data_IF_701741034921
#
_entry.id   IF_701741034921
#
_cell.length_a   1.000
_cell.length_b   1.000
_cell.length_c   1.000
_cell.angle_alpha   90.00
_cell.angle_beta   90.00
_cell.angle_gamma   90.00
#
_symmetry.space_group_name_H-M   'P 1'
#
loop_
_entity.id
_entity.type
_entity.pdbx_description
1 polymer ?
#
# COMPACT_ATOMS: atom_id res chain seq x y z
N UNK A 1 -8.79 37.87 -29.02
CA UNK A 1 -9.63 36.79 -28.88
C UNK A 1 -11.57 37.10 -28.50
N UNK A 2 -12.51 36.60 -28.96
CA UNK A 2 -13.90 37.33 -28.68
C UNK A 2 -13.65 36.82 -27.12
N UNK A 3 -15.06 37.06 -26.32
CA UNK A 3 -15.29 36.62 -25.47
C UNK A 3 -15.63 35.19 -25.07
N UNK A 4 -16.36 34.49 -26.23
CA UNK A 4 -16.93 33.77 -26.44
C UNK A 4 -15.39 32.58 -26.67
N UNK A 5 -14.80 33.04 -27.00
CA UNK A 5 -13.58 31.76 -26.93
C UNK A 5 -12.80 32.24 -25.66
N UNK A 6 -12.68 32.97 -25.20
CA UNK A 6 -12.03 33.26 -23.83
C UNK A 6 -12.40 31.94 -22.64
N UNK A 7 -13.61 31.94 -22.76
CA UNK A 7 -15.10 31.51 -21.53
C UNK A 7 -14.55 29.87 -21.95
N UNK A 8 -14.38 29.47 -23.42
CA UNK A 8 -14.47 28.16 -23.97
C UNK A 8 -12.92 27.89 -23.18
N UNK A 9 -11.75 28.56 -23.57
CA UNK A 9 -11.06 28.24 -23.39
C UNK A 9 -10.48 28.38 -21.54
N UNK A 10 -11.24 28.91 -21.21
CA UNK A 10 -11.11 28.64 -19.33
C UNK A 10 -11.79 27.11 -18.87
N UNK A 11 -12.77 27.68 -19.77
CA UNK A 11 -13.47 25.92 -19.11
C UNK A 11 -13.25 24.90 -19.37
N UNK A 12 -12.52 24.55 -20.51
CA UNK A 12 -11.01 23.47 -21.13
C UNK A 12 -9.99 23.22 -20.14
N UNK A 13 -9.38 25.04 -19.71
CA UNK A 13 -8.65 24.59 -18.78
C UNK A 13 -8.46 23.85 -17.26
N UNK A 14 -9.73 24.27 -17.32
CA UNK A 14 -10.19 24.09 -15.55
C UNK A 14 -10.57 22.28 -15.71
N UNK A 15 -10.87 21.85 -17.06
CA UNK A 15 -10.91 20.54 -17.33
C UNK A 15 -9.77 19.59 -17.42
N UNK A 16 -8.48 20.70 -17.87
CA UNK A 16 -7.06 20.02 -18.29
C UNK A 16 -6.90 19.51 -16.78
N UNK A 17 -7.38 20.94 -16.03
CA UNK A 17 -6.71 20.48 -14.29
C UNK A 17 -7.05 19.94 -14.00
N UNK A 18 -8.45 19.17 -13.87
CA UNK A 18 -8.99 18.34 -12.78
C UNK A 18 -8.33 16.97 -13.49
N UNK A 19 -8.66 16.93 -14.85
CA UNK A 19 -8.58 15.25 -15.22
C UNK A 19 -6.81 15.37 -14.91
N UNK A 20 -5.66 16.29 -14.82
CA UNK A 20 -4.34 16.28 -14.21
C UNK A 20 -3.99 15.56 -12.98
N UNK A 21 -5.08 16.39 -12.38
CA UNK A 21 -5.02 15.85 -10.73
C UNK A 21 -5.45 14.48 -10.33
N UNK A 22 -6.37 13.98 -11.29
CA UNK A 22 -7.03 12.90 -11.10
C UNK A 22 -5.93 11.72 -11.70
N UNK A 23 -5.33 12.15 -12.64
CA UNK A 23 -4.36 11.54 -13.49
C UNK A 23 -3.03 10.89 -12.45
N UNK A 24 -2.72 11.96 -11.48
CA UNK A 24 -1.05 12.34 -10.52
C UNK A 24 -1.90 11.07 -9.18
N UNK A 25 -2.92 11.44 -8.67
CA UNK A 25 -3.48 10.26 -7.90
C UNK A 25 -3.71 8.84 -8.49
N UNK A 26 -4.28 9.07 -9.51
CA UNK A 26 -4.24 6.93 -10.25
C UNK A 26 -2.27 6.82 -10.23
N UNK A 27 -1.97 7.54 -11.17
CA UNK A 27 -0.25 6.76 -11.20
C UNK A 27 0.22 6.72 -9.42
N UNK A 28 -0.02 7.70 -8.93
CA UNK A 28 0.55 7.12 -7.22
C UNK A 28 -0.16 6.23 -6.98
N UNK A 29 -1.93 5.86 -6.82
CA UNK A 29 -2.33 4.83 -6.42
C UNK A 29 -1.31 3.58 -7.32
N UNK A 30 -0.87 3.51 -8.49
CA UNK A 30 -0.60 2.42 -9.19
C UNK A 30 1.09 2.41 -8.95
N UNK A 31 1.55 3.12 -8.41
CA UNK A 31 2.79 2.96 -7.83
C UNK A 31 3.03 2.75 -6.18
N UNK A 32 2.12 2.99 -5.53
CA UNK A 32 2.15 2.75 -4.01
C UNK A 32 0.45 1.64 -3.32
N UNK A 33 -0.39 2.02 -3.29
CA UNK A 33 -1.84 0.99 -2.43
C UNK A 33 -2.30 0.34 -3.60
N UNK A 34 -1.89 0.33 -5.05
CA UNK A 34 -2.16 -0.75 -5.37
C UNK A 34 -1.09 -1.87 -6.20
N UNK A 35 0.06 -1.58 -5.61
CA UNK A 35 1.39 -2.19 -6.16
C UNK A 35 1.73 -3.41 -5.26
N UNK A 36 1.59 -4.64 -5.17
CA UNK A 36 2.29 -5.57 -4.73
C UNK A 36 3.83 -5.03 -3.97
N UNK A 37 4.62 -4.96 -5.04
CA UNK A 37 5.93 -4.80 -4.61
C UNK A 37 6.44 -3.60 -3.98
N UNK A 38 5.47 -2.64 -3.88
CA UNK A 38 5.74 -1.44 -3.22
C UNK A 38 5.11 -2.55 -1.48
N UNK A 39 4.39 -3.12 -1.22
CA UNK A 39 4.37 -4.06 -0.07
C UNK A 39 5.43 -4.64 0.54
N UNK A 40 5.61 -5.53 -0.15
CA UNK A 40 6.67 -6.74 -0.17
C UNK A 40 7.93 -5.78 0.06
N UNK A 41 8.44 -4.69 -0.64
CA UNK A 41 9.53 -4.22 -0.34
C UNK A 41 9.66 -3.67 1.15
N UNK A 42 8.37 -3.34 0.93
CA UNK A 42 8.08 -2.50 2.92
C UNK A 42 8.30 -3.52 3.63
N UNK A 43 7.84 -4.81 3.89
CA UNK A 43 7.59 -5.94 4.36
C UNK A 43 9.19 -6.39 4.87
N UNK A 44 10.06 -6.66 3.78
CA UNK A 44 11.54 -7.20 3.46
C UNK A 44 12.59 -5.77 4.46
N UNK A 45 12.46 -4.44 4.38
CA UNK A 45 13.05 -3.48 4.31
C UNK A 45 12.73 -3.00 5.68
N UNK A 46 11.61 -3.53 6.55
CA UNK A 46 11.55 -3.35 7.77
C UNK A 46 11.16 -4.80 8.60
N UNK A 47 11.91 -5.64 8.58
CA UNK A 47 11.90 -7.42 8.68
C UNK A 47 10.70 -7.55 9.34
N UNK A 48 9.41 -7.12 8.95
CA UNK A 48 8.11 -7.43 9.35
C UNK A 48 8.20 -8.71 9.23
N UNK A 49 8.73 -9.74 8.37
CA UNK A 49 8.38 -10.85 8.57
C UNK A 49 8.91 -11.73 10.06
N UNK A 50 9.29 -11.37 11.05
CA UNK A 50 10.03 -11.92 12.31
C UNK A 50 8.36 -11.52 13.16
N UNK A 51 7.57 -10.85 12.80
CA UNK A 51 6.33 -10.57 13.55
C UNK A 51 5.74 -11.66 14.25
N UNK A 52 5.06 -12.83 13.03
CA UNK A 52 4.78 -14.10 13.50
C UNK A 52 5.77 -14.60 14.80
N UNK A 53 6.96 -14.76 14.47
CA UNK A 53 7.86 -15.74 15.58
C UNK A 53 7.70 -14.95 17.08
N UNK A 54 7.73 -13.29 16.70
CA UNK A 54 7.71 -12.81 17.80
C UNK A 54 7.04 -13.38 18.81
N UNK A 55 5.40 -13.17 18.27
CA UNK A 55 4.01 -13.00 18.35
C UNK A 55 3.97 -14.83 19.06
N UNK A 56 4.43 -15.33 19.00
CA UNK A 56 4.30 -16.97 19.12
C UNK A 56 4.95 -16.97 20.54
N UNK A 57 6.75 -16.42 20.57
CA UNK A 57 7.51 -16.35 21.38
C UNK A 57 6.82 -15.73 22.79
N UNK A 58 6.38 -14.98 22.27
CA UNK A 58 5.56 -13.80 23.56
C UNK A 58 4.61 -14.47 24.54
N UNK A 59 3.36 -15.18 23.31
CA UNK A 59 2.80 -15.54 23.84
C UNK A 59 3.03 -17.32 24.84
N UNK A 60 4.20 -17.77 24.40
CA UNK A 60 4.57 -18.88 25.10
C UNK A 60 5.14 -18.60 26.66
N UNK A 61 6.01 -17.31 26.12
CA UNK A 61 6.52 -16.54 26.98
C UNK A 61 5.24 -15.88 28.73
N UNK A 62 4.50 -15.82 28.21
CA UNK A 62 3.15 -15.07 29.13
C UNK A 62 2.68 -16.29 29.70
N UNK A 63 2.88 -17.25 29.04
CA UNK A 63 1.56 -18.26 29.79
C UNK A 63 2.63 -19.88 30.32
N UNK A 64 3.87 -19.33 29.81
CA UNK A 64 4.64 -20.49 30.40
C UNK A 64 5.47 -19.82 31.91
N UNK A 65 4.73 -19.81 32.88
CA UNK A 65 5.63 -19.03 33.89
C UNK A 65 7.24 -19.37 34.59
N UNK A 66 7.53 -20.39 34.19
CA UNK A 66 8.74 -21.34 34.64
C UNK A 66 9.48 -22.40 33.16
N UNK A 67 9.32 -21.79 32.05
CA UNK A 67 10.52 -22.66 31.18
C UNK A 67 12.18 -21.95 31.99
N UNK A 68 12.72 -23.60 31.72
CA UNK A 68 14.33 -23.65 31.83
C UNK A 68 14.72 -23.06 30.63
N UNK A 69 15.59 -22.32 30.43
CA UNK A 69 16.38 -21.66 29.43
C UNK A 69 16.76 -22.69 28.28
N UNK A 70 17.05 -23.63 28.49
CA UNK A 70 16.97 -25.03 27.62
C UNK A 70 15.84 -25.45 26.50
N UNK A 71 14.35 -25.29 27.38
CA UNK A 71 13.40 -25.51 26.84
C UNK A 71 13.39 -24.28 26.34
N UNK A 72 13.55 -22.96 26.46
CA UNK A 72 12.95 -21.70 25.77
C UNK A 72 14.02 -21.74 24.53
N UNK A 73 14.99 -21.85 24.50
CA UNK A 73 15.83 -21.41 23.42
C UNK A 73 15.69 -22.55 22.26
N UNK A 74 15.28 -24.23 22.76
CA UNK A 74 14.99 -24.79 21.74
C UNK A 74 13.47 -23.75 21.38
N UNK A 75 12.58 -23.73 21.60
CA UNK A 75 11.26 -23.16 21.51
C UNK A 75 11.42 -22.28 20.21
N UNK A 76 12.71 -20.72 20.76
CA UNK A 76 12.94 -20.48 19.82
C UNK A 76 13.17 -20.41 18.46
N UNK A 77 14.54 -22.32 18.93
CA UNK A 77 14.78 -22.85 17.14
C UNK A 77 13.10 -23.31 16.73
N UNK A 78 12.37 -23.73 17.06
CA UNK A 78 11.12 -24.75 16.73
C UNK A 78 10.34 -23.57 15.58
N UNK A 79 10.11 -22.20 16.77
CA UNK A 79 9.77 -21.50 16.15
C UNK A 79 9.81 -20.54 14.79
N UNK A 80 11.03 -20.61 15.43
CA UNK A 80 11.69 -19.64 14.22
C UNK A 80 12.06 -20.62 13.02
N UNK A 81 12.27 -21.75 12.70
CA UNK A 81 12.19 -22.78 11.69
C UNK A 81 10.60 -23.20 10.97
N UNK A 82 9.83 -22.90 12.15
CA UNK A 82 8.42 -23.23 11.64
C UNK A 82 7.73 -21.88 10.84
N UNK A 83 7.71 -20.69 11.29
CA UNK A 83 7.52 -19.52 11.06
C UNK A 83 8.53 -18.94 10.41
N UNK A 84 9.83 -19.31 9.19
CA UNK A 84 10.39 -18.52 8.65
C UNK A 84 10.02 -17.24 8.14
N UNK A 85 10.80 -16.60 7.77
CA UNK A 85 11.10 -15.35 7.31
C UNK A 85 10.61 -16.17 5.29
N UNK A 86 10.98 -16.66 4.74
CA UNK A 86 10.53 -17.27 3.50
C UNK A 86 8.57 -16.95 3.65
N UNK A 87 7.91 -17.92 4.47
CA UNK A 87 6.74 -18.33 4.30
C UNK A 87 6.00 -17.55 4.88
N UNK A 88 6.63 -16.36 5.76
CA UNK A 88 6.56 -15.57 6.27
C UNK A 88 5.72 -14.29 5.13
N UNK A 89 6.82 -14.52 4.29
CA UNK A 89 7.00 -13.62 2.93
C UNK A 89 5.55 -14.23 1.82
N UNK A 90 5.86 -15.44 1.90
CA UNK A 90 4.53 -16.04 0.89
C UNK A 90 3.53 -15.97 1.95
N UNK A 91 3.22 -16.15 2.34
CA UNK A 91 1.86 -15.69 3.24
C UNK A 91 0.99 -14.46 2.70
N UNK A 92 2.24 -13.21 3.31
CA UNK A 92 2.13 -11.67 3.18
C UNK A 92 2.02 -11.29 1.94
N UNK A 93 2.73 -12.23 1.25
CA UNK A 93 2.63 -12.19 -0.58
C UNK A 93 1.30 -12.50 -1.21
N UNK A 94 1.19 -13.38 -0.22
CA UNK A 94 -0.46 -14.02 -1.36
C UNK A 94 -2.01 -13.30 -0.84
N UNK A 95 -1.49 -12.87 -0.02
CA UNK A 95 -2.65 -11.70 0.88
C UNK A 95 -2.59 -10.48 0.12
N UNK A 96 -1.47 -9.79 -0.26
CA UNK A 96 -1.11 -9.06 -1.03
C UNK A 96 -1.55 -8.86 -2.09
N UNK A 97 -1.50 -10.13 -3.19
CA UNK A 97 -1.44 -10.52 -4.06
C UNK A 97 -3.45 -10.91 -4.60
N UNK A 98 -4.30 -11.77 -3.32
CA UNK A 98 -5.62 -11.68 -3.83
C UNK A 98 -5.89 -10.60 -3.10
N UNK A 99 -5.76 -9.71 -2.31
CA UNK A 99 -6.23 -8.29 -1.83
C UNK A 99 -6.11 -7.39 -3.45
N UNK A 100 -4.80 -7.44 -4.21
CA UNK A 100 -5.07 -6.91 -5.18
C UNK A 100 -6.04 -7.60 -6.03
N UNK A 101 -5.63 -8.60 -6.06
CA UNK A 101 -6.49 -9.18 -7.55
C UNK A 101 -7.83 -9.07 -7.46
N UNK A 102 -8.45 -8.88 -6.40
CA UNK A 102 -9.72 -8.76 -6.16
C UNK A 102 -10.53 -7.09 -6.20
N UNK A 103 -9.42 -6.26 -5.70
CA UNK A 103 -9.55 -4.91 -5.93
C UNK A 103 -9.25 -4.18 -7.23
N UNK A 104 -8.85 -5.36 -8.04
CA UNK A 104 -9.01 -4.74 -10.28
C UNK A 104 -9.48 -5.31 -10.92
N UNK A 105 -10.28 -6.38 -10.03
CA UNK A 105 -11.96 -7.10 -10.57
C UNK A 105 -10.89 -8.23 -11.02
N UNK A 106 -9.97 -8.79 -11.20
CA UNK A 106 -9.21 -10.09 -11.28
C UNK A 106 -9.52 -11.57 -10.78
N UNK A 107 -10.34 -11.30 -9.53
CA UNK A 107 -10.71 -12.04 -8.93
C UNK A 107 -12.05 -11.83 -8.35
N UNK A 108 -13.24 -13.02 -8.46
CA UNK A 108 -14.76 -12.51 -7.64
C UNK A 108 -14.22 -12.64 -6.59
N UNK A 109 -13.74 -13.55 -5.75
CA UNK A 109 -13.64 -13.76 -4.51
C UNK A 109 -12.69 -12.97 -3.51
N UNK A 110 -13.25 -12.33 -2.53
CA UNK A 110 -12.02 -11.69 -1.61
C UNK A 110 -11.06 -12.91 -1.00
N UNK A 111 -10.19 -13.76 -1.41
CA UNK A 111 -9.70 -14.44 -0.09
C UNK A 111 -8.35 -14.26 0.62
N UNK A 112 -8.49 -13.60 1.90
CA UNK A 112 -7.43 -13.27 2.26
C UNK A 112 -7.24 -14.08 4.06
N UNK A 113 -7.12 -15.22 3.69
CA UNK A 113 -7.14 -16.84 4.82
C UNK A 113 -5.59 -16.73 4.90
N UNK A 114 -5.10 -17.29 5.83
CA UNK A 114 -3.75 -17.71 6.31
C UNK A 114 -4.12 -19.19 6.69
N UNK A 115 -3.46 -20.02 6.17
CA UNK A 115 -3.53 -21.61 6.36
C UNK A 115 -2.22 -21.68 7.44
N UNK A 116 -2.67 -22.37 8.56
CA UNK A 116 -1.49 -22.53 9.79
C UNK A 116 -1.34 -24.05 9.89
N UNK A 117 -2.46 -24.91 9.42
CA UNK A 117 -2.57 -26.27 9.42
C UNK A 117 -0.69 -26.76 9.54
N UNK A 118 -0.32 -26.38 8.37
CA UNK A 118 1.29 -26.96 8.15
C UNK A 118 2.41 -26.94 9.23
N UNK A 119 2.04 -25.06 9.75
CA UNK A 119 2.70 -24.95 10.90
C UNK A 119 2.38 -25.21 11.89
N UNK A 120 1.19 -25.59 12.37
CA UNK A 120 0.83 -26.04 13.40
C UNK A 120 1.63 -27.57 13.77
N UNK A 121 1.43 -28.18 12.64
CA UNK A 121 1.92 -30.04 12.67
C UNK A 121 3.57 -29.37 12.59
N UNK A 122 4.50 -28.50 11.89
CA UNK A 122 5.69 -28.76 12.03
C UNK A 122 6.12 -28.08 13.44
N UNK A 123 5.17 -27.30 14.12
CA UNK A 123 5.46 -26.27 15.21
C UNK A 123 5.33 -27.83 16.36
N UNK A 124 4.56 -29.13 16.36
CA UNK A 124 4.63 -29.98 17.40
C UNK A 124 5.93 -30.81 17.01
N UNK A 125 5.82 -31.03 15.37
CA UNK A 125 6.58 -32.18 15.53
C UNK A 125 8.59 -31.52 15.62
N UNK A 126 8.67 -30.00 15.89
CA UNK A 126 9.82 -29.76 16.28
C UNK A 126 10.17 -29.59 17.54
N UNK A 127 8.76 -29.60 18.65
CA UNK A 127 8.67 -29.34 19.93
C UNK A 127 8.77 -30.89 20.23
N UNK A 128 8.68 -31.76 19.96
CA UNK A 128 8.69 -33.22 20.46
C UNK A 128 9.99 -33.37 20.98
N UNK A 129 10.90 -33.16 20.35
CA UNK A 129 12.92 -33.44 20.82
C UNK A 129 12.79 -32.97 21.70
N UNK A 130 12.66 -31.65 22.34
CA UNK A 130 12.66 -30.99 22.95
C UNK A 130 12.18 -31.12 24.44
N UNK A 131 11.40 -31.26 24.73
CA UNK A 131 10.43 -31.75 25.55
C UNK A 131 11.57 -33.43 26.64
N UNK A 132 11.41 -33.08 27.78
CA UNK A 132 13.02 -34.19 28.43
C UNK A 132 12.08 -35.78 27.84
N UNK A 133 13.48 -36.19 28.20
CA UNK A 133 13.42 -37.57 27.73
C UNK A 133 12.74 -38.03 28.54
N UNK A 134 11.54 -39.06 27.84
CA UNK A 134 10.55 -39.64 28.26
C UNK A 134 11.67 -40.88 28.40
N UNK A 135 11.69 -41.87 29.61
CA UNK A 135 11.84 -42.83 30.27
C UNK A 135 11.38 -44.09 29.79
N UNK A 136 11.54 -45.08 29.53
CA UNK A 136 11.39 -46.11 28.34
C UNK A 136 9.82 -46.92 28.09
N UNK A 137 8.81 -46.26 28.86
CA UNK A 137 7.64 -46.96 28.74
C UNK A 137 7.68 -45.89 27.02
N UNK A 138 7.67 -46.31 26.03
CA UNK A 138 7.77 -45.07 24.47
C UNK A 138 6.44 -44.88 23.33
N UNK A 139 4.85 -45.50 24.37
CA UNK A 139 3.89 -45.26 23.25
C UNK A 139 2.91 -43.96 24.54
N UNK A 140 3.04 -44.18 25.44
CA UNK A 140 1.85 -43.37 26.60
C UNK A 140 2.34 -42.06 26.61
N UNK A 141 3.72 -42.17 26.54
CA UNK A 141 4.56 -41.16 26.38
C UNK A 141 4.72 -39.81 25.29
N UNK A 142 5.33 -40.73 23.96
CA UNK A 142 4.87 -39.90 22.82
C UNK A 142 3.16 -39.42 22.89
N UNK A 143 2.28 -40.37 22.94
CA UNK A 143 1.00 -39.94 23.26
C UNK A 143 0.11 -38.56 24.10
N UNK A 144 1.05 -38.55 25.27
CA UNK A 144 0.98 -37.53 26.39
C UNK A 144 2.19 -36.34 25.52
N UNK A 145 3.06 -36.64 25.13
CA UNK A 145 3.86 -35.28 24.69
C UNK A 145 3.17 -34.68 23.51
N UNK A 146 2.30 -35.53 22.60
CA UNK A 146 1.36 -34.75 21.59
C UNK A 146 0.43 -34.23 22.05
N UNK A 147 0.02 -34.57 23.32
CA UNK A 147 -1.04 -33.96 23.87
C UNK A 147 -0.81 -32.71 24.49
N UNK A 148 0.15 -32.81 24.79
CA UNK A 148 1.09 -31.39 25.45
C UNK A 148 1.37 -30.20 24.48
N UNK A 149 1.75 -30.97 23.63
CA UNK A 149 2.46 -30.15 22.51
C UNK A 149 0.67 -29.54 21.70
N UNK A 150 -0.14 -30.28 21.70
CA UNK A 150 -1.33 -29.65 21.06
C UNK A 150 -2.01 -29.34 21.83
N UNK A 151 -2.39 -28.92 23.48
CA UNK A 151 -2.21 -28.46 24.52
C UNK A 151 -1.40 -27.12 24.83
N UNK A 152 -0.51 -26.82 24.26
CA UNK A 152 0.32 -25.90 23.99
C UNK A 152 0.40 -25.29 22.46
N UNK A 153 -0.13 -25.76 21.53
CA UNK A 153 -0.40 -25.24 20.31
C UNK A 153 -1.62 -24.46 20.66
N UNK A 154 -2.76 -25.27 21.06
CA UNK A 154 -4.11 -24.78 21.62
C UNK A 154 -4.32 -23.46 22.94
N UNK A 155 -3.48 -23.62 23.51
CA UNK A 155 -2.91 -22.44 24.43
C UNK A 155 -2.30 -21.58 24.27
N UNK A 156 -1.47 -21.13 23.03
CA UNK A 156 -1.01 -20.77 21.96
C UNK A 156 -2.02 -19.91 21.02
N UNK A 157 -3.54 -21.00 21.04
CA UNK A 157 -4.16 -19.70 20.38
C UNK A 157 -4.15 -19.96 18.97
N UNK A 158 -3.35 -20.65 18.25
CA UNK A 158 -3.00 -20.63 17.13
C UNK A 158 -4.27 -21.44 16.28
N UNK A 159 -4.94 -20.71 15.75
CA UNK A 159 -6.18 -20.93 14.58
C UNK A 159 -5.59 -21.62 13.77
N UNK A 160 -6.39 -22.92 13.06
CA UNK A 160 -6.31 -23.46 11.32
C UNK A 160 -6.15 -23.08 10.59
N UNK A 161 -7.04 -21.41 10.26
CA UNK A 161 -6.98 -20.91 9.79
C UNK A 161 -7.05 -19.32 10.04
N UNK A 162 -6.59 -17.96 10.11
CA UNK A 162 -7.01 -17.11 10.36
C UNK A 162 -7.56 -16.05 8.53
N UNK A 163 -8.76 -15.87 8.93
CA UNK A 163 -9.21 -15.17 8.06
C UNK A 163 -9.33 -13.78 8.45
N UNK A 164 -8.91 -13.30 7.20
CA UNK A 164 -8.66 -11.59 7.96
C UNK A 164 -10.13 -10.52 7.65
N UNK A 165 -10.53 -11.29 6.82
CA UNK A 165 -12.04 -10.87 6.55
C UNK A 165 -13.01 -10.13 7.94
N UNK A 166 -13.05 -11.66 8.82
CA UNK A 166 -13.47 -11.01 9.72
C UNK A 166 -12.94 -10.89 11.11
N UNK A 167 -11.60 -10.56 11.32
CA UNK A 167 -11.19 -9.75 12.17
C UNK A 167 -12.20 -8.24 12.28
N UNK A 168 -11.77 -7.40 13.66
CA UNK A 168 -12.52 -6.42 14.18
C UNK A 168 -12.38 -5.38 13.22
N UNK A 169 -11.32 -5.18 12.57
CA UNK A 169 -10.42 -4.22 12.34
C UNK A 169 -11.15 -4.28 10.47
N UNK A 170 -11.48 -5.03 9.71
CA UNK A 170 -12.63 -5.11 9.02
C UNK A 170 -13.91 -4.88 9.10
N UNK A 171 -14.65 -5.97 10.41
CA UNK A 171 -16.22 -6.17 10.36
C UNK A 171 -16.68 -4.52 10.58
N UNK A 172 -16.62 -3.74 11.50
CA UNK A 172 -16.26 -2.53 12.35
C UNK A 172 -16.83 -1.83 11.41
N UNK A 173 -15.98 -1.29 10.58
CA UNK A 173 -15.53 -0.27 9.96
C UNK A 173 -16.14 0.05 8.60
N UNK A 174 -16.55 -0.45 8.18
CA UNK A 174 -17.50 -0.53 6.68
C UNK A 174 -16.28 -0.46 5.30
N UNK A 175 -15.08 -0.88 5.69
CA UNK A 175 -14.08 -1.75 4.94
C UNK A 175 -14.17 -2.23 3.94
N UNK A 176 -15.35 -3.05 3.79
CA UNK A 176 -15.36 -4.28 2.76
C UNK A 176 -15.96 -3.45 1.84
N UNK A 177 -17.15 -2.28 2.21
CA UNK A 177 -18.22 -1.76 1.05
C UNK A 177 -16.98 -0.69 0.32
N UNK A 178 -15.99 -0.23 0.93
CA UNK A 178 -15.21 0.51 0.31
C UNK A 178 -14.18 -0.45 -0.63
N UNK A 179 -13.73 -1.72 -0.05
CA UNK A 179 -13.11 -2.33 -1.36
C UNK A 179 -13.68 -2.91 -2.58
N UNK A 180 -15.31 -3.11 -1.81
CA UNK A 180 -16.29 -3.50 -3.11
C UNK A 180 -16.80 -2.35 -4.34
N UNK A 181 -16.97 -1.12 -3.68
CA UNK A 181 -17.32 -0.42 -4.13
C UNK A 181 -15.36 0.03 -5.18
N UNK A 182 -14.29 -0.03 -4.52
CA UNK A 182 -13.25 0.05 -5.47
C UNK A 182 -13.16 -1.17 -6.41
N UNK A 183 -13.00 -1.63 -6.05
CA UNK A 183 -13.53 -3.40 -7.05
C UNK A 183 -14.49 -3.10 -8.32
N UNK A 184 -15.34 -2.41 -8.13
CA UNK A 184 -16.34 -2.17 -8.61
C UNK A 184 -16.21 -0.83 -10.09
N UNK A 185 -15.68 0.36 -9.20
CA UNK A 185 -15.49 1.24 -9.93
C UNK A 185 -13.70 1.48 -10.68
N UNK A 186 -13.06 0.17 -10.31
CA UNK A 186 -11.20 0.09 -10.16
C UNK A 186 -11.00 0.31 -12.18
N UNK A 187 -11.73 -0.63 -13.32
CA UNK A 187 -11.46 -0.75 -14.50
C UNK A 187 -11.64 0.61 -15.39
N UNK A 188 -12.69 1.60 -15.01
CA UNK A 188 -13.42 2.86 -15.12
C UNK A 188 -12.16 3.78 -15.01
N UNK A 189 -11.80 3.68 -13.34
CA UNK A 189 -10.85 4.80 -12.50
C UNK A 189 -9.51 4.72 -12.77
N UNK A 190 -9.54 3.28 -13.59
CA UNK A 190 -7.75 3.21 -14.24
C UNK A 190 -7.58 3.74 -15.67
N UNK A 191 -8.48 4.06 -16.24
CA UNK A 191 -8.08 4.62 -17.65
C UNK A 191 -8.85 6.03 -17.99
N UNK A 192 -9.61 6.59 -16.96
CA UNK A 192 -10.83 7.41 -17.15
C UNK A 192 -10.16 8.67 -17.11
N UNK A 193 -8.87 8.83 -16.38
CA UNK A 193 -8.49 9.68 -16.21
C UNK A 193 -7.47 10.60 -17.11
N UNK A 194 -6.79 9.13 -18.05
CA UNK A 194 -5.96 9.54 -19.40
C UNK A 194 -7.03 9.98 -20.40
N UNK A 195 -8.12 9.11 -20.44
CA UNK A 195 -8.91 9.36 -21.57
C UNK A 195 -9.48 11.11 -21.34
N UNK A 196 -10.16 11.83 -20.19
CA UNK A 196 -10.28 13.11 -20.20
C UNK A 196 -9.58 13.87 -20.68
N UNK A 197 -8.05 13.83 -19.99
CA UNK A 197 -7.10 14.77 -20.43
C UNK A 197 -6.67 14.47 -21.95
N UNK A 198 -6.61 13.55 -22.11
CA UNK A 198 -6.63 13.37 -23.91
C UNK A 198 -7.14 13.84 -24.80
N UNK A 199 -9.40 13.77 -24.48
CA UNK A 199 -10.04 14.64 -24.86
C UNK A 199 -10.02 15.79 -24.87
N UNK A 200 -9.65 16.62 -23.62
CA UNK A 200 -9.67 17.76 -23.75
C UNK A 200 -8.41 18.41 -24.00
N UNK A 201 -7.72 17.80 -24.25
CA UNK A 201 -6.17 18.55 -24.91
C UNK A 201 -6.38 18.50 -26.33
N UNK A 202 -6.86 17.68 -27.08
CA UNK A 202 -7.44 17.19 -28.50
C UNK A 202 -8.40 18.73 -28.68
N UNK A 203 -9.31 18.67 -27.56
CA UNK A 203 -10.63 19.34 -27.98
C UNK A 203 -9.59 20.95 -27.99
N UNK A 204 -8.74 21.17 -27.23
CA UNK A 204 -7.99 22.56 -27.24
C UNK A 204 -7.23 22.84 -28.50
N UNK A 205 -6.44 21.84 -29.28
CA UNK A 205 -5.80 21.95 -29.92
C UNK A 205 -6.46 21.99 -31.36
N UNK A 206 -7.67 21.72 -31.30
CA UNK A 206 -8.55 21.65 -32.52
C UNK A 206 -9.02 23.43 -32.16
N UNK A 207 -9.58 23.92 -31.12
CA UNK A 207 -10.05 25.10 -30.67
C UNK A 207 -9.36 26.26 -30.95
N UNK A 208 -8.25 25.97 -30.98
CA UNK A 208 -6.78 27.00 -30.34
C UNK A 208 -5.75 26.81 -31.33
N UNK A 209 -5.12 28.11 -31.06
CA UNK A 209 -3.51 27.77 -31.81
C UNK A 209 -3.12 26.79 -30.87
N UNK A 210 -1.98 25.79 -31.35
CA UNK A 210 -0.91 25.12 -31.15
C UNK A 210 -0.52 25.86 -29.25
N UNK A 211 0.21 27.02 -29.84
CA UNK A 211 1.12 27.55 -28.92
C UNK A 211 0.22 28.10 -27.71
N UNK A 212 -1.14 28.49 -27.72
CA UNK A 212 -2.03 28.81 -26.78
C UNK A 212 -2.65 27.72 -26.07
N UNK A 213 -2.53 26.78 -27.14
CA UNK A 213 -2.81 25.20 -26.14
C UNK A 213 -1.68 24.85 -25.55
N UNK A 214 -0.20 24.79 -26.01
CA UNK A 214 0.75 24.63 -24.92
C UNK A 214 0.85 25.19 -23.46
N UNK A 215 0.38 26.15 -23.81
CA UNK A 215 0.78 27.65 -22.65
C UNK A 215 -0.02 27.39 -21.37
N UNK A 216 -1.74 27.06 -22.05
CA UNK A 216 -2.79 27.07 -21.15
C UNK A 216 -2.59 25.08 -20.19
N UNK A 217 -2.97 24.19 -21.27
CA UNK A 217 -2.19 23.27 -20.83
C UNK A 217 -0.86 22.84 -20.09
N UNK A 218 -0.03 23.33 -19.98
CA UNK A 218 1.49 23.58 -19.18
C UNK A 218 0.88 24.56 -17.84
N UNK A 219 0.33 25.27 -17.70
CA UNK A 219 0.04 26.44 -16.42
C UNK A 219 -0.84 25.19 -15.96
N UNK A 220 -1.92 24.70 -16.59
CA UNK A 220 -3.21 23.65 -15.75
C UNK A 220 -2.54 22.63 -15.09
N UNK A 221 -1.13 21.38 -15.50
CA UNK A 221 -0.35 20.90 -14.94
C UNK A 221 0.48 21.37 -13.73
N UNK A 222 1.10 22.36 -14.36
CA UNK A 222 1.96 23.14 -12.95
C UNK A 222 1.17 23.24 -12.16
N UNK A 223 -0.12 24.14 -11.72
CA UNK A 223 -0.86 24.35 -10.81
C UNK A 223 -1.27 22.92 -10.39
N UNK A 224 -1.71 21.89 -10.77
CA UNK A 224 -1.85 21.08 -10.47
C UNK A 224 -1.13 20.13 -9.65
N UNK A 225 0.19 20.23 -10.28
CA UNK A 225 1.25 19.12 -9.42
C UNK A 225 1.38 19.95 -8.50
N UNK A 226 1.42 21.35 -7.92
CA UNK A 226 1.58 22.26 -6.98
C UNK A 226 0.49 21.77 -5.80
N UNK A 227 -0.89 21.94 -6.62
CA UNK A 227 -2.09 22.08 -5.61
C UNK A 227 -1.62 19.86 -4.85
N UNK A 228 -1.32 19.67 -5.26
CA UNK A 228 -1.52 17.84 -5.06
C UNK A 228 0.33 17.93 -3.85
N UNK A 229 1.41 18.78 -4.35
CA UNK A 229 1.98 19.10 -3.03
C UNK A 229 1.45 19.44 -1.82
N UNK A 230 0.82 20.80 -2.37
CA UNK A 230 0.21 21.16 -1.13
C UNK A 230 -0.83 20.27 -0.29
N UNK A 231 -1.81 19.81 -0.89
CA UNK A 231 -2.62 18.68 -0.23
C UNK A 231 -2.13 17.98 0.56
N UNK A 232 -0.67 17.06 -0.01
CA UNK A 232 0.13 15.79 0.02
C UNK A 232 1.07 16.53 1.68
N UNK A 233 0.89 17.74 1.64
CA UNK A 233 1.20 18.21 2.93
C UNK A 233 0.33 18.38 4.00
N UNK A 234 -0.64 18.92 3.83
CA UNK A 234 -1.83 18.84 4.50
C UNK A 234 -1.93 17.33 4.67
N UNK A 235 -2.33 16.61 4.31
CA UNK A 235 -2.72 15.24 4.62
C UNK A 235 -1.73 14.58 5.30
N UNK A 236 -0.71 14.83 5.87
CA UNK A 236 0.48 14.03 6.22
C UNK A 236 0.46 14.89 7.31
N UNK A 237 -0.15 15.93 7.97
CA UNK A 237 -0.35 16.23 9.12
C UNK A 237 -2.04 16.11 10.20
N UNK A 238 -2.63 15.80 9.00
CA UNK A 238 -3.84 15.16 9.73
C UNK A 238 -3.96 13.67 9.73
N UNK A 239 -2.87 13.40 9.02
CA UNK A 239 -2.21 11.21 9.32
C UNK A 239 -1.98 11.58 10.59
N UNK A 240 -0.69 12.19 10.78
CA UNK A 240 0.03 11.83 11.99
C UNK A 240 -0.88 12.19 12.97
N UNK A 241 -1.88 13.20 13.68
CA UNK A 241 -3.16 13.39 14.58
C UNK A 241 -3.32 11.90 14.68
N UNK A 242 -4.16 11.47 13.47
CA UNK A 242 -4.86 10.12 13.42
C UNK A 242 -3.83 9.02 13.91
N UNK A 243 -2.97 8.87 13.39
CA UNK A 243 -1.79 7.21 13.96
C UNK A 243 -1.82 7.93 15.36
N UNK A 244 -1.16 9.31 16.08
CA UNK A 244 -0.95 9.43 17.45
C UNK A 244 -1.86 9.17 17.81
N UNK A 245 -3.25 9.59 17.55
CA UNK A 245 -4.75 9.32 18.67
C UNK A 245 -4.74 7.99 18.68
N UNK A 246 -4.61 7.07 17.44
CA UNK A 246 -4.89 5.21 17.15
C UNK A 246 -4.01 4.49 18.03
N UNK A 247 -2.84 4.97 17.60
CA UNK A 247 -1.62 4.22 18.33
C UNK A 247 -0.94 4.52 19.50
N UNK A 248 -1.35 5.37 20.10
CA UNK A 248 -1.02 5.45 21.51
C UNK A 248 -1.43 4.93 22.96
N UNK A 249 -2.13 3.24 22.68
CA UNK A 249 -2.50 3.03 23.37
C UNK A 249 -1.83 1.46 23.43
N UNK A 250 -0.81 1.44 22.78
CA UNK A 250 -0.45 0.13 21.99
C UNK A 250 0.98 -0.50 22.23
N UNK A 251 1.47 -0.35 23.31
CA UNK A 251 2.37 -0.78 24.12
C UNK A 251 2.77 -2.23 23.58
N UNK A 252 2.07 -2.77 23.76
CA UNK A 252 1.94 -4.65 23.63
C UNK A 252 2.19 -5.06 22.08
N UNK A 253 2.06 -3.88 21.00
CA UNK A 253 2.19 -4.08 19.56
C UNK A 253 3.92 -3.83 19.65
N UNK A 254 4.41 -2.75 20.25
CA UNK A 254 5.79 -2.67 20.23
C UNK A 254 6.78 -4.26 20.77
N UNK A 255 5.82 -4.88 21.84
CA UNK A 255 6.81 -6.08 22.28
C UNK A 255 6.69 -7.00 21.00
N UNK A 256 5.62 -6.97 20.41
CA UNK A 256 5.47 -8.03 19.53
C UNK A 256 6.04 -8.03 17.88
N UNK A 257 6.47 -6.49 17.28
CA UNK A 257 6.42 -6.13 16.30
C UNK A 257 8.11 -5.57 16.41
N UNK A 258 8.65 -5.92 17.51
CA UNK A 258 10.00 -5.66 17.77
C UNK A 258 10.27 -3.92 17.45
N UNK A 259 9.54 -3.60 16.90
CA UNK A 259 9.22 -1.60 16.24
C UNK A 259 8.51 -1.21 16.78
N UNK A 260 7.91 0.24 17.18
CA UNK A 260 6.99 1.09 17.40
C UNK A 260 6.08 0.78 16.37
N UNK A 261 5.36 0.64 16.71
CA UNK A 261 4.12 0.42 15.55
C UNK A 261 3.41 2.12 14.96
N UNK A 262 3.43 3.00 15.77
CA UNK A 262 3.39 4.26 15.56
C UNK A 262 4.92 5.02 14.63
N UNK A 263 5.79 4.21 14.41
CA UNK A 263 7.30 4.59 13.54
C UNK A 263 7.18 4.27 12.34
N UNK A 264 6.30 2.71 12.10
CA UNK A 264 6.31 2.07 11.17
C UNK A 264 5.04 2.34 9.90
N UNK A 265 4.06 2.82 10.90
CA UNK A 265 2.60 3.83 10.42
C UNK A 265 3.21 4.81 9.73
N UNK A 266 4.22 5.71 10.38
CA UNK A 266 4.84 7.08 9.92
C UNK A 266 5.41 6.46 8.85
N UNK A 267 6.57 5.97 9.05
CA UNK A 267 7.58 5.53 7.21
C UNK A 267 6.41 4.83 6.54
N UNK A 268 5.71 3.91 6.53
CA UNK A 268 4.27 3.61 5.57
C UNK A 268 3.99 5.24 4.66
N UNK A 269 3.06 5.93 5.40
CA UNK A 269 3.08 6.91 5.47
C UNK A 269 3.59 7.79 4.45
N UNK A 270 4.67 7.74 4.78
CA UNK A 270 6.08 8.64 4.66
C UNK A 270 6.67 8.17 3.04
N UNK A 271 6.23 7.15 2.62
CA UNK A 271 6.76 6.64 1.50
C UNK A 271 5.79 6.30 0.47
N UNK A 272 4.40 6.24 0.61
CA UNK A 272 3.02 7.07 0.14
C UNK A 272 3.48 8.12 -0.14
N UNK A 273 3.20 9.56 0.34
CA UNK A 273 3.65 10.46 0.57
C UNK A 273 4.76 11.21 -0.32
N UNK A 274 5.57 10.00 -0.64
CA UNK A 274 6.85 10.70 -0.98
C UNK A 274 6.98 10.17 -2.28
N UNK A 275 6.08 9.28 -3.03
CA UNK A 275 6.07 8.55 -4.36
C UNK A 275 4.61 9.57 -5.06
N UNK A 276 3.55 9.57 -4.36
CA UNK A 276 3.04 10.96 -5.18
C UNK A 276 3.57 12.36 -5.11
N UNK A 277 3.80 12.69 -4.18
CA UNK A 277 4.98 13.90 -4.55
C UNK A 277 5.87 13.77 -5.10
N UNK A 278 6.90 12.81 -5.87
CA UNK A 278 7.95 13.21 -6.87
C UNK A 278 7.05 13.09 -8.36
N UNK A 279 5.67 12.18 -8.18
CA UNK A 279 4.82 12.35 -9.46
C UNK A 279 4.02 13.82 -9.98
N UNK A 280 4.16 14.41 -8.58
CA UNK A 280 3.20 15.90 -8.54
C UNK A 280 4.77 16.99 -8.85
N UNK A 281 5.73 16.70 -8.91
CA UNK A 281 6.67 17.49 -9.00
C UNK A 281 7.02 17.00 -10.82
N UNK A 282 6.88 15.48 -10.78
CA UNK A 282 7.22 15.37 -12.43
C UNK A 282 6.07 16.00 -13.37
N UNK A 283 4.88 15.96 -12.94
CA UNK A 283 3.99 17.08 -13.58
C UNK A 283 4.33 18.24 -13.69
N UNK A 284 4.45 18.93 -12.57
CA UNK A 284 4.88 20.59 -12.40
C UNK A 284 6.17 20.44 -13.70
N UNK A 285 7.09 19.92 -13.60
CA UNK A 285 8.15 20.09 -14.65
C UNK A 285 7.67 19.97 -15.58
N UNK A 286 7.21 19.04 -16.48
CA UNK A 286 6.53 18.92 -17.11
C UNK A 286 5.32 20.08 -18.03
N UNK A 287 4.68 20.62 -16.90
CA UNK A 287 3.62 21.81 -17.26
C UNK A 287 4.52 22.88 -17.00
N UNK A 288 5.80 23.59 -16.62
CA UNK A 288 6.53 24.28 -16.94
C UNK A 288 7.07 24.07 -18.22
N UNK A 289 7.74 22.86 -18.35
CA UNK A 289 8.66 22.61 -20.20
C UNK A 289 7.26 23.20 -21.05
N UNK A 290 6.15 22.41 -20.92
CA UNK A 290 5.19 23.02 -22.15
C UNK A 290 4.68 24.31 -22.20
N UNK A 291 4.85 25.07 -20.91
CA UNK A 291 4.39 26.74 -20.90
C UNK A 291 5.49 27.31 -21.88
N UNK A 292 6.74 27.06 -21.18
CA UNK A 292 7.73 27.91 -22.19
C UNK A 292 7.71 27.31 -23.68
N UNK A 293 8.03 26.20 -24.27
CA UNK A 293 7.84 25.75 -25.11
C UNK A 293 6.14 26.28 -26.09
N UNK A 294 5.19 27.06 -25.38
CA UNK A 294 3.99 27.09 -25.76
C UNK A 294 4.52 29.09 -26.10
N UNK A 295 5.28 29.60 -25.30
CA UNK A 295 5.92 30.95 -25.44
C UNK A 295 6.98 30.89 -26.63
N UNK A 296 7.85 30.14 -26.87
CA UNK A 296 8.61 30.32 -27.68
C UNK A 296 7.98 30.01 -29.22
N UNK A 297 7.07 28.83 -29.58
CA UNK A 297 6.21 29.07 -30.84
C UNK A 297 5.42 29.98 -31.04
N UNK A 298 5.07 30.84 -29.47
CA UNK A 298 3.78 32.12 -30.00
C UNK A 298 5.02 32.63 -30.67
N UNK A 299 6.57 32.83 -30.28
CA UNK A 299 7.33 34.39 -30.58
C UNK A 299 7.49 33.51 -31.87
N UNK A 300 7.64 32.98 -32.48
CA UNK A 300 8.56 31.99 -33.40
C UNK A 300 7.47 32.40 -35.21
N UNK A 301 6.09 31.94 -34.97
CA UNK A 301 4.85 32.16 -35.07
C UNK A 301 4.51 33.80 -35.33
N UNK A 302 4.77 34.99 -34.33
CA UNK A 302 4.85 36.38 -35.04
C UNK A 302 6.05 36.43 -36.13
N UNK A 303 7.15 36.24 -35.61
CA UNK A 303 8.50 36.46 -36.56
C UNK A 303 8.13 36.11 -37.65
N UNK A 304 7.37 35.00 -38.06
CA UNK A 304 7.52 34.21 -39.56
C UNK A 304 6.07 34.95 -40.02
N UNK A 305 5.15 35.75 -39.51
CA UNK A 305 4.21 36.74 -39.63
C UNK A 305 4.81 38.10 -40.24
N UNK A 306 5.59 38.22 -39.99
CA UNK A 306 6.33 39.62 -40.11
C UNK A 306 6.98 39.81 -41.28
N UNK A 307 8.29 38.86 -41.65
CA UNK A 307 8.77 38.39 -42.70
C UNK A 307 7.72 38.59 -44.10
N UNK A 308 6.92 37.78 -43.85
CA UNK A 308 6.11 37.38 -44.85
C UNK A 308 5.11 38.65 -45.21
N UNK A 309 5.02 39.98 -44.13
CA UNK A 309 4.37 40.87 -44.98
C UNK A 309 5.49 42.65 -45.27
N UNK A 310 6.89 42.03 -45.01
CA UNK A 310 7.55 42.88 -45.62
C UNK A 310 7.96 42.21 -47.10
N UNK A 311 7.81 40.95 -47.82
CA UNK A 311 8.03 40.60 -49.04
C UNK A 311 6.67 40.52 -49.86
#
# INVERSE_FOLDING_TARGET
MNKKQLAILIILSICIFLSSLMMQLSISAESTILNADFYSSFVQKHNLCNIPQNFVLLTIKNNTRELDEKTYQSLVKATSNTFSQEWTREQVSGLINNLLAYLKNSSDELDLRIDFRTQKSQLISQMLPVLPEATEDDIINKVLLVHIAENLSDSAGIPDYLDLRYTSLITDSGVLTYIDAARTYYPYSKYLPFLLFSLFFISMLFLFKISDCLKNTGYALAISGLVVIVFVSYISGVLDSSITAQLSSYDELLAITGNNPKILASIFKNSILNVTNRIAIAFCLTGIFLFIVGIFTAKIRRKSRRISQQS
#
